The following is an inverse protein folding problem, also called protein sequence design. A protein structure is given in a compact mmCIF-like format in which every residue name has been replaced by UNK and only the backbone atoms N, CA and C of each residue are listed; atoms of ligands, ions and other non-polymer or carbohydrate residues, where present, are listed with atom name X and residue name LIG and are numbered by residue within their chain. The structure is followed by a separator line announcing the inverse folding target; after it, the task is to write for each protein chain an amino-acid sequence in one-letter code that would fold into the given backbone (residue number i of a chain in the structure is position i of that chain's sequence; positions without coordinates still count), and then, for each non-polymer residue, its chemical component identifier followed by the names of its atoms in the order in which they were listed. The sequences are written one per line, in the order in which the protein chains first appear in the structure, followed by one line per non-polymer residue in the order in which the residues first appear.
data_IF_047356709316
#
_entry.id   IF_047356709316
#
_cell.length_a   1.000
_cell.length_b   1.000
_cell.length_c   1.000
_cell.angle_alpha   90.00
_cell.angle_beta   90.00
_cell.angle_gamma   90.00
#
_symmetry.space_group_name_H-M   'P 1'
#
loop_
_entity.id
_entity.type
_entity.pdbx_description
1 polymer ?
#
# COMPACT_ATOMS: atom_id res chain seq x y z
N UNK A 1 -15.34 -2.00 -8.53
CA UNK A 1 -15.09 -2.19 -7.00
C UNK A 1 -13.98 -2.45 -6.60
N UNK A 2 -13.39 -2.00 -5.56
CA UNK A 2 -11.92 -2.25 -4.74
C UNK A 2 -12.03 -3.48 -4.13
N UNK A 3 -11.28 -4.29 -3.97
CA UNK A 3 -10.94 -5.24 -3.17
C UNK A 3 -9.57 -5.11 -2.40
N UNK A 4 -9.66 -5.39 -1.05
CA UNK A 4 -8.00 -4.87 -0.23
C UNK A 4 -7.78 -6.79 -0.24
N UNK A 5 -6.49 -7.10 -0.58
CA UNK A 5 -6.07 -8.26 -0.66
C UNK A 5 -4.26 -8.04 0.14
N UNK A 6 -3.36 -8.95 0.57
CA UNK A 6 -2.63 -9.08 1.16
C UNK A 6 -1.40 -9.20 0.16
N UNK A 7 -0.57 -8.66 0.21
CA UNK A 7 0.50 -8.94 -0.80
C UNK A 7 1.56 -10.61 -1.01
N UNK A 8 0.98 -11.04 0.29
CA UNK A 8 1.21 -12.54 0.32
C UNK A 8 0.34 -13.70 0.24
N UNK A 9 -0.73 -13.23 -0.26
CA UNK A 9 -2.18 -13.83 -0.43
C UNK A 9 -1.52 -14.19 -2.11
N UNK A 10 -2.33 -15.47 -2.82
CA UNK A 10 -1.55 -15.90 -3.51
C UNK A 10 -1.76 -14.86 -4.97
N UNK A 11 -1.71 -14.88 -6.57
CA UNK A 11 -2.33 -14.00 -6.82
C UNK A 11 -3.39 -14.84 -7.60
N UNK A 12 -4.55 -14.62 -8.22
CA UNK A 12 -5.74 -15.27 -8.63
C UNK A 12 -6.37 -14.25 -10.04
N UNK A 13 -6.15 -15.70 -11.32
CA UNK A 13 -6.73 -14.06 -12.24
C UNK A 13 -8.05 -13.66 -12.14
N UNK A 14 -8.67 -13.58 -11.18
CA UNK A 14 -10.09 -12.91 -11.02
C UNK A 14 -9.62 -11.60 -10.02
N UNK A 15 -8.05 -11.88 -9.67
CA UNK A 15 -7.80 -10.53 -9.27
C UNK A 15 -8.10 -8.94 -10.16
N UNK A 16 -7.85 -8.80 -11.01
CA UNK A 16 -7.99 -7.83 -12.28
C UNK A 16 -6.56 -7.77 -12.38
N UNK A 17 -6.74 -6.20 -12.15
CA UNK A 17 -5.57 -4.83 -12.01
C UNK A 17 -5.24 -4.64 -10.73
N UNK A 18 -3.62 -5.35 -10.33
CA UNK A 18 -3.33 -5.22 -8.72
C UNK A 18 -2.57 -4.28 -8.99
N UNK A 19 -3.00 -3.49 -8.04
CA UNK A 19 -2.25 -2.39 -7.58
C UNK A 19 -1.08 -2.02 -6.26
N UNK A 20 -0.06 -2.60 -6.33
CA UNK A 20 0.48 -2.67 -4.84
C UNK A 20 0.98 -1.28 -4.18
N UNK A 21 0.48 -0.78 -2.98
CA UNK A 21 0.48 0.97 -2.14
C UNK A 21 1.49 0.74 -1.43
N UNK A 22 2.38 -0.43 -1.30
CA UNK A 22 3.41 -0.62 0.21
C UNK A 22 4.66 0.38 -0.53
N UNK A 23 5.18 0.88 0.73
CA UNK A 23 6.70 1.69 -0.27
C UNK A 23 7.62 0.45 -0.28
N UNK A 24 7.68 -0.43 0.53
CA UNK A 24 8.55 -1.50 0.39
C UNK A 24 8.22 -2.78 -0.63
N UNK A 25 9.50 -3.52 -1.47
CA UNK A 25 8.62 -4.69 -1.50
C UNK A 25 8.06 -5.48 -0.62
N UNK A 26 7.74 -6.20 -0.27
CA UNK A 26 7.48 -7.43 0.29
C UNK A 26 8.05 -8.42 0.60
N UNK A 27 8.78 -8.59 1.31
CA UNK A 27 9.73 -9.26 1.88
C UNK A 27 9.66 -10.72 1.47
N UNK A 28 10.65 -11.15 0.88
CA UNK A 28 10.62 -12.45 0.14
C UNK A 28 8.95 -13.42 -1.03
N UNK A 29 9.42 -12.23 -1.39
CA UNK A 29 8.17 -12.61 -2.86
C UNK A 29 8.83 -12.17 -3.98
N UNK A 30 8.98 -12.83 -5.16
CA UNK A 30 9.20 -12.47 -6.77
C UNK A 30 8.32 -11.61 -7.48
N UNK A 31 8.27 -10.87 -8.26
CA UNK A 31 7.58 -9.80 -9.10
C UNK A 31 6.22 -10.69 -9.17
N UNK A 32 6.62 -12.19 -10.11
CA UNK A 32 5.82 -12.91 -10.11
C UNK A 32 4.95 -13.03 -8.86
N UNK A 33 5.42 -13.58 -7.86
CA UNK A 33 4.77 -13.52 -6.92
C UNK A 33 3.17 -12.67 -6.48
N UNK A 34 3.81 -11.40 -6.37
CA UNK A 34 3.34 -10.54 -6.16
C UNK A 34 2.05 -10.10 -7.18
N UNK A 35 2.57 -10.11 -9.13
CA UNK A 35 2.22 -10.02 -10.01
C UNK A 35 1.16 -8.63 -9.97
N UNK A 36 2.01 -7.39 -9.63
CA UNK A 36 1.30 -6.08 -9.26
C UNK A 36 1.86 -5.58 -11.03
N UNK A 37 0.12 -5.10 -11.56
CA UNK A 37 0.55 -4.31 -12.66
C UNK A 37 1.29 -2.64 -12.52
N UNK A 38 0.74 -2.25 -11.41
CA UNK A 38 1.46 -0.69 -11.20
C UNK A 38 1.48 -0.84 -9.21
N UNK A 39 2.93 -0.58 -9.34
CA UNK A 39 3.52 -0.06 -7.72
C UNK A 39 3.46 1.17 -7.50
N UNK A 40 2.62 1.83 -6.85
CA UNK A 40 2.45 3.03 -6.39
C UNK A 40 3.16 3.32 -4.91
N UNK A 41 4.30 3.82 -5.33
CA UNK A 41 5.53 3.95 -3.77
C UNK A 41 4.89 5.19 -3.19
N UNK A 42 4.13 6.05 -3.43
CA UNK A 42 4.55 8.10 -3.28
C UNK A 42 3.23 7.88 -2.36
N UNK A 43 2.37 7.25 -2.50
CA UNK A 43 1.26 6.84 -1.85
C UNK A 43 0.87 6.24 -0.76
N UNK A 44 2.11 5.76 -0.38
CA UNK A 44 2.50 4.69 0.71
C UNK A 44 2.63 5.43 2.08
N UNK A 45 2.70 5.30 2.79
CA UNK A 45 3.43 6.16 4.06
C UNK A 45 5.10 6.34 4.05
N UNK A 46 5.34 7.63 4.30
CA UNK A 46 6.43 8.78 4.18
C UNK A 46 7.84 7.75 4.57
N UNK A 47 9.31 7.98 4.23
CA UNK A 47 10.19 7.75 5.16
C UNK A 47 9.88 7.90 6.89
N UNK A 48 10.14 9.17 7.07
CA UNK A 48 9.91 9.58 8.16
C UNK A 48 8.74 9.24 8.48
N UNK A 49 7.38 9.09 8.40
CA UNK A 49 6.51 8.59 9.27
C UNK A 49 6.56 7.34 9.44
N UNK A 50 7.14 6.39 8.52
CA UNK A 50 7.62 4.75 8.58
C UNK A 50 8.62 4.67 10.13
N UNK A 51 9.59 5.40 9.63
CA UNK A 51 10.97 5.85 10.71
C UNK A 51 10.18 6.46 12.27
N UNK A 52 9.21 7.29 12.20
CA UNK A 52 8.43 7.26 13.37
C UNK A 52 7.90 6.58 13.63
N UNK A 53 7.04 6.28 13.04
CA UNK A 53 6.31 4.73 13.76
C UNK A 53 6.72 3.62 14.81
N UNK A 54 7.84 3.34 13.64
CA UNK A 54 9.04 2.32 14.37
C UNK A 54 8.13 1.08 14.86
N UNK A 55 6.64 0.81 14.22
CA UNK A 55 6.02 -0.56 14.89
C UNK A 55 5.91 -0.22 16.55
N UNK A 56 6.25 0.99 16.78
CA UNK A 56 5.38 1.44 18.18
C UNK A 56 3.91 1.38 18.61
N UNK A 57 3.45 0.38 19.43
CA UNK A 57 2.00 -0.12 19.45
C UNK A 57 1.55 1.02 20.18
N UNK A 58 2.13 2.31 21.10
CA UNK A 58 1.91 3.08 22.02
C UNK A 58 0.92 4.90 20.68
N UNK A 59 1.97 4.60 19.54
CA UNK A 59 2.46 5.72 18.29
C UNK A 59 1.06 5.27 17.37
N UNK A 60 0.23 3.89 17.66
CA UNK A 60 -0.78 3.75 16.36
C UNK A 60 -1.71 4.67 16.08
N UNK A 61 -2.46 5.48 17.51
CA UNK A 61 -3.24 6.12 16.68
C UNK A 61 -3.34 7.70 16.31
N UNK A 62 -2.21 7.65 16.42
CA UNK A 62 -1.33 9.08 15.78
C UNK A 62 -1.09 8.42 14.53
N UNK A 63 -0.31 7.90 14.51
CA UNK A 63 -0.04 6.89 13.02
C UNK A 63 -0.99 6.88 12.14
N UNK A 64 -1.91 6.51 12.51
CA UNK A 64 -3.22 5.70 11.77
C UNK A 64 -3.72 7.27 10.58
N UNK A 65 -3.57 8.46 11.63
CA UNK A 65 -3.84 9.83 11.13
C UNK A 65 -3.09 10.54 10.31
N UNK A 66 -2.32 10.14 10.63
CA UNK A 66 -1.16 10.61 9.46
C UNK A 66 -0.98 9.89 8.00
N UNK A 67 -1.10 8.33 8.35
CA UNK A 67 -1.37 7.69 7.29
C UNK A 67 -2.29 7.94 6.25
N UNK A 68 -3.59 8.12 7.31
CA UNK A 68 -4.65 8.59 6.35
C UNK A 68 -4.54 10.01 5.59
N UNK A 69 -3.86 11.20 5.96
CA UNK A 69 -3.51 12.15 5.31
C UNK A 69 -2.46 11.80 4.72
N UNK A 70 -1.81 11.21 4.54
CA UNK A 70 -0.98 10.89 3.24
C UNK A 70 -1.21 10.35 2.04
N UNK A 71 -2.32 9.18 2.76
CA UNK A 71 -2.61 8.08 1.32
C UNK A 71 -4.12 8.68 1.37
N UNK A 72 -4.75 9.97 1.29
CA UNK A 72 -6.11 10.46 1.08
C UNK A 72 -5.52 11.24 -0.64
N UNK A 73 -4.23 11.17 -1.15
CA UNK A 73 -3.74 11.92 -2.42
C UNK A 73 -4.00 10.52 -3.44
N UNK A 74 -4.16 9.08 -2.47
CA UNK A 74 -4.20 7.88 -3.39
C UNK A 74 -6.17 8.01 -3.95
N UNK A 75 -6.69 8.80 -3.99
CA UNK A 75 -8.27 8.69 -3.98
C UNK A 75 -8.59 9.33 -5.35
N UNK A 76 -7.65 10.71 -5.00
CA UNK A 76 -7.78 11.42 -5.97
C UNK A 76 -7.61 11.48 -7.69
N UNK A 77 -6.14 9.80 -6.97
CA UNK A 77 -4.88 10.24 -8.29
C UNK A 77 -6.04 8.79 -8.50
N UNK A 78 -6.00 7.94 -8.55
CA UNK A 78 -7.10 7.19 -8.86
C UNK A 78 -8.36 7.34 -9.67
N UNK A 79 -9.04 8.24 -8.89
CA UNK A 79 -10.29 9.13 -9.19
C UNK A 79 -10.11 9.83 -10.78
N UNK A 80 -9.21 10.37 -10.93
CA UNK A 80 -8.51 11.36 -11.59
C UNK A 80 -8.31 10.14 -13.46
N UNK A 81 -8.28 9.08 -13.12
CA UNK A 81 -7.50 7.90 -14.13
C UNK A 81 -8.28 6.89 -14.76
N UNK A 82 -9.86 6.79 -13.65
CA UNK A 82 -10.89 5.60 -14.01
C UNK A 82 -11.57 6.93 -14.13
#
# INVERSE_FOLDING_TARGET
MIVIKRAYEPNSPDDGFRILVDRLWPRGLTKEQVATDLWLKDIAASTELRNWFGHDSQRWEDAKDEIHNEAVVLLDYIKKHT
#
